data_IF_654014706100
#
_entry.id   IF_654014706100
#
_cell.length_a   1.000
_cell.length_b   1.000
_cell.length_c   1.000
_cell.angle_alpha   90.00
_cell.angle_beta   90.00
_cell.angle_gamma   90.00
#
_symmetry.space_group_name_H-M   'P 1'
#
loop_
_entity.id
_entity.type
_entity.pdbx_description
1 polymer ?
#
# COMPACT_ATOMS: atom_id res chain seq x y z
N UNK A 1 20.49 19.80 22.21
CA UNK A 1 20.70 20.92 21.41
C UNK A 1 19.95 20.30 20.07
N UNK A 2 19.69 19.14 19.59
CA UNK A 2 18.53 18.36 19.05
C UNK A 2 16.98 18.55 19.20
N UNK A 3 17.30 18.37 20.34
CA UNK A 3 15.61 18.61 20.83
C UNK A 3 15.40 19.95 20.75
N UNK A 4 15.71 20.91 20.65
CA UNK A 4 15.25 22.45 20.40
C UNK A 4 14.69 22.81 19.23
N UNK A 5 15.45 21.88 18.16
CA UNK A 5 14.72 22.22 16.50
C UNK A 5 13.18 22.39 16.35
N UNK A 6 12.66 22.68 15.57
CA UNK A 6 11.24 22.98 15.37
C UNK A 6 11.10 21.85 14.69
N UNK A 7 10.55 21.02 14.32
CA UNK A 7 8.90 21.04 15.27
C UNK A 7 9.51 20.20 16.52
N UNK A 8 9.08 21.21 17.65
CA UNK A 8 9.41 20.94 19.21
C UNK A 8 9.05 19.42 19.38
N UNK A 9 9.63 18.79 20.03
CA UNK A 9 9.36 17.32 20.52
C UNK A 9 10.35 16.15 19.26
N UNK A 10 11.32 16.81 18.24
CA UNK A 10 12.10 15.90 17.61
C UNK A 10 13.17 15.38 18.15
N UNK A 11 13.96 14.02 17.91
CA UNK A 11 14.86 13.77 18.69
C UNK A 11 14.61 13.07 19.80
N UNK A 12 13.57 12.54 20.00
CA UNK A 12 13.52 11.37 21.31
C UNK A 12 13.41 9.99 20.60
N UNK A 13 13.36 9.82 21.79
CA UNK A 13 13.51 8.14 21.85
C UNK A 13 12.48 7.10 21.92
N UNK A 14 11.29 7.59 22.80
CA UNK A 14 10.57 7.20 22.94
C UNK A 14 9.32 8.06 23.19
N UNK A 15 7.66 7.93 22.60
CA UNK A 15 6.27 8.78 22.88
C UNK A 15 6.82 9.59 24.32
N UNK A 16 7.38 8.84 25.80
CA UNK A 16 7.59 9.68 26.54
C UNK A 16 8.00 10.82 26.72
N UNK A 17 9.34 10.74 26.41
CA UNK A 17 10.82 11.44 25.99
C UNK A 17 9.89 12.50 25.31
N UNK A 18 9.25 12.34 23.91
CA UNK A 18 8.45 13.45 23.09
C UNK A 18 7.88 14.02 23.68
N UNK A 19 6.97 13.78 24.48
CA UNK A 19 5.84 14.16 25.62
C UNK A 19 6.38 15.24 26.21
N UNK A 20 7.63 14.46 27.27
CA UNK A 20 8.68 15.19 28.44
C UNK A 20 8.89 16.78 27.58
N UNK A 21 9.74 16.92 26.10
CA UNK A 21 10.71 17.86 25.47
C UNK A 21 9.37 18.88 25.41
N UNK A 22 8.01 18.32 24.87
CA UNK A 22 7.08 19.68 24.36
C UNK A 22 6.73 20.10 25.46
N UNK A 23 6.40 19.38 27.35
CA UNK A 23 6.12 20.00 28.16
C UNK A 23 7.17 20.84 29.10
N UNK A 24 8.38 20.02 28.72
CA UNK A 24 9.61 21.59 29.59
C UNK A 24 9.40 22.77 28.29
N UNK A 25 9.28 22.90 27.12
CA UNK A 25 9.58 24.03 26.52
C UNK A 25 7.47 24.91 26.12
N UNK A 26 6.76 24.12 26.95
CA UNK A 26 5.21 24.59 27.04
C UNK A 26 5.71 26.02 28.07
N UNK A 27 5.24 27.24 27.15
CA UNK A 27 5.65 28.61 28.08
C UNK A 27 4.38 29.25 28.48
N UNK A 28 3.52 28.30 29.75
CA UNK A 28 2.63 28.73 29.73
C UNK A 28 2.19 29.61 31.39
N UNK A 29 2.66 30.52 32.18
CA UNK A 29 2.66 30.74 33.10
C UNK A 29 1.42 30.85 34.10
N UNK A 30 0.35 30.75 33.21
CA UNK A 30 -1.08 30.14 34.30
C UNK A 30 -1.04 29.04 34.37
N UNK A 31 -0.64 28.04 34.16
CA UNK A 31 -0.86 26.57 34.34
C UNK A 31 0.53 25.79 34.81
N UNK A 32 1.20 26.35 35.78
CA UNK A 32 2.22 25.22 36.29
C UNK A 32 2.04 24.92 36.29
N UNK A 33 1.07 24.41 37.72
CA UNK A 33 0.62 23.45 38.31
C UNK A 33 0.49 22.42 37.75
N UNK A 34 -0.59 22.08 36.65
CA UNK A 34 -1.08 21.39 35.53
C UNK A 34 -0.01 20.55 34.92
N UNK A 35 1.10 21.68 34.35
CA UNK A 35 2.31 21.51 33.44
C UNK A 35 3.26 20.33 34.56
N UNK A 36 3.37 20.66 35.77
CA UNK A 36 3.94 19.52 36.54
C UNK A 36 3.58 18.32 37.14
N UNK A 37 1.92 18.44 36.96
CA UNK A 37 1.56 17.11 37.43
C UNK A 37 1.41 16.44 35.98
N UNK A 38 1.18 16.72 34.75
CA UNK A 38 1.27 16.26 34.02
C UNK A 38 2.83 15.64 33.16
N UNK A 39 3.87 16.43 33.43
CA UNK A 39 5.10 15.75 33.58
C UNK A 39 5.09 14.37 34.40
N UNK A 40 4.45 14.66 35.86
CA UNK A 40 4.75 13.49 36.81
C UNK A 40 4.09 12.41 36.29
N UNK A 41 2.67 12.79 35.83
CA UNK A 41 1.91 11.28 35.05
C UNK A 41 2.57 11.34 33.19
N UNK A 42 3.24 12.16 32.90
CA UNK A 42 3.73 11.21 31.85
C UNK A 42 4.96 10.31 31.90
N UNK A 43 6.06 10.81 32.81
CA UNK A 43 7.10 10.18 33.67
C UNK A 43 6.93 9.01 34.13
N UNK A 44 6.12 9.26 34.86
CA UNK A 44 5.47 7.62 35.56
C UNK A 44 4.61 7.03 35.74
N UNK A 45 3.42 7.16 34.59
CA UNK A 45 2.19 6.68 34.97
C UNK A 45 1.42 6.57 33.44
N UNK A 46 2.56 6.44 32.40
CA UNK A 46 1.86 6.80 31.19
C UNK A 46 0.96 5.50 30.71
N UNK A 47 1.51 4.70 31.22
CA UNK A 47 0.67 3.32 30.83
C UNK A 47 -0.57 3.58 31.80
N UNK A 48 -1.01 3.76 32.97
CA UNK A 48 -2.23 3.67 33.31
C UNK A 48 -3.17 5.32 32.77
N UNK A 49 -2.49 5.99 32.23
CA UNK A 49 -3.36 6.77 31.45
C UNK A 49 -3.93 6.49 30.21
N UNK A 50 -2.86 5.29 29.34
CA UNK A 50 -3.10 4.77 28.32
C UNK A 50 -4.71 4.17 28.67
N UNK A 51 -4.74 3.22 29.75
CA UNK A 51 -5.91 2.54 30.23
C UNK A 51 -6.88 3.16 30.88
N UNK A 52 -6.86 4.27 31.13
CA UNK A 52 -7.95 5.49 31.73
C UNK A 52 -7.80 5.11 32.99
N UNK A 53 -7.28 4.16 33.90
CA UNK A 53 -7.61 4.32 35.16
C UNK A 53 -7.22 4.89 35.96
N UNK A 54 -8.32 5.80 36.44
CA UNK A 54 -8.36 7.31 36.97
C UNK A 54 -7.76 7.02 38.70
N UNK A 55 -8.44 5.84 39.15
CA UNK A 55 -8.39 5.42 40.55
C UNK A 55 -7.18 4.68 40.94
N UNK A 56 -6.26 4.31 40.27
CA UNK A 56 -5.23 3.97 40.39
C UNK A 56 -3.95 4.82 40.12
N UNK A 57 -4.18 5.82 39.16
CA UNK A 57 -3.55 6.95 39.46
C UNK A 57 -3.73 8.07 40.14
N UNK A 58 -4.85 8.17 40.92
CA UNK A 58 -5.07 8.75 42.03
C UNK A 58 -4.73 8.48 43.36
N UNK A 59 -4.63 7.25 43.41
CA UNK A 59 -3.57 6.12 44.36
C UNK A 59 -2.46 6.70 44.40
N UNK A 60 -1.52 6.57 43.09
CA UNK A 60 0.20 6.20 42.58
C UNK A 60 0.20 7.88 43.08
N UNK A 61 -0.87 9.06 42.04
CA UNK A 61 0.24 10.44 42.41
C UNK A 61 -0.38 11.15 43.42
N UNK A 62 -1.48 10.77 44.33
CA UNK A 62 -2.13 11.58 45.41
C UNK A 62 -2.38 12.85 44.80
N UNK A 63 -3.25 12.96 43.82
CA UNK A 63 -3.79 14.11 42.93
C UNK A 63 -4.97 13.66 43.11
N UNK A 64 -6.25 15.30 42.97
CA UNK A 64 -7.38 15.14 43.22
C UNK A 64 -7.84 14.26 41.96
N UNK A 65 -9.17 13.84 41.44
CA UNK A 65 -9.65 13.62 40.20
C UNK A 65 -9.77 14.68 39.21
N UNK A 66 -10.13 15.82 39.62
CA UNK A 66 -10.13 16.94 38.66
C UNK A 66 -8.86 18.02 38.21
N UNK A 67 -7.78 17.40 39.06
CA UNK A 67 -6.41 17.48 39.05
C UNK A 67 -5.50 17.06 37.36
N UNK A 68 -5.91 15.59 37.72
CA UNK A 68 -5.72 14.72 36.54
C UNK A 68 -6.38 14.27 35.47
N UNK A 69 -7.58 15.38 35.37
CA UNK A 69 -8.36 15.40 34.72
C UNK A 69 -7.78 16.69 33.75
N UNK A 70 -7.38 17.83 34.40
CA UNK A 70 -6.90 19.26 33.94
C UNK A 70 -5.45 18.73 32.97
N UNK A 71 -4.72 18.04 34.19
CA UNK A 71 -3.20 17.57 33.22
C UNK A 71 -3.37 16.42 31.88
N UNK A 72 -4.43 15.74 31.91
CA UNK A 72 -4.87 15.07 30.80
C UNK A 72 -5.68 16.01 29.65
N UNK A 73 -5.67 16.93 30.24
CA UNK A 73 -6.56 18.05 28.64
C UNK A 73 -4.97 18.67 28.20
N UNK A 74 -3.87 18.95 28.98
CA UNK A 74 -2.69 19.38 28.85
C UNK A 74 -1.84 18.32 27.85
N UNK A 75 -1.91 17.45 28.42
CA UNK A 75 -1.63 15.91 27.42
C UNK A 75 -1.93 15.92 26.21
N UNK A 76 -3.72 16.05 26.32
CA UNK A 76 -4.01 15.91 24.80
C UNK A 76 -4.00 16.96 23.81
N UNK A 77 -3.10 17.56 23.95
CA UNK A 77 -2.72 19.55 23.36
C UNK A 77 -1.62 18.96 22.86
N UNK A 78 -0.82 18.08 23.28
CA UNK A 78 0.60 17.70 22.55
C UNK A 78 0.50 16.84 21.32
N UNK A 79 1.32 17.48 21.14
CA UNK A 79 1.53 16.38 19.17
C UNK A 79 2.53 14.81 19.54
N UNK A 80 1.89 13.80 19.20
CA UNK A 80 2.60 12.56 19.70
C UNK A 80 3.94 12.61 18.53
N UNK A 81 3.44 12.61 17.34
CA UNK A 81 4.18 12.78 16.37
C UNK A 81 4.48 13.93 15.79
N UNK A 82 5.12 14.95 15.99
CA UNK A 82 5.95 16.21 15.72
C UNK A 82 5.78 16.76 13.79
N UNK A 83 6.65 15.04 13.96
CA UNK A 83 7.24 15.45 12.18
C UNK A 83 6.37 15.26 11.41
N UNK A 84 4.92 14.71 11.66
CA UNK A 84 4.00 14.33 10.59
C UNK A 84 3.32 15.54 9.90
N UNK A 85 3.53 17.15 10.64
CA UNK A 85 3.17 18.48 10.24
C UNK A 85 3.94 18.89 8.64
N UNK A 86 5.38 18.05 8.83
CA UNK A 86 6.41 18.33 8.13
C UNK A 86 6.25 18.10 6.97
N UNK A 87 6.11 16.47 7.08
CA UNK A 87 6.52 15.68 5.72
C UNK A 87 5.14 14.52 6.35
N UNK A 88 3.82 14.97 5.85
CA UNK A 88 2.17 14.53 5.59
C UNK A 88 2.94 12.99 4.85
N UNK A 89 2.45 11.74 5.38
CA UNK A 89 2.33 10.58 5.13
C UNK A 89 1.88 10.62 3.27
N UNK A 90 3.17 10.71 2.24
CA UNK A 90 2.29 10.87 1.11
C UNK A 90 2.06 9.04 0.79
N UNK A 91 0.64 9.57 0.56
CA UNK A 91 -0.64 8.56 0.01
C UNK A 91 0.01 8.06 -1.21
N UNK A 92 0.83 6.90 -1.58
CA UNK A 92 0.60 6.17 -2.89
C UNK A 92 -0.34 5.96 -3.47
N UNK A 93 -1.33 6.05 -3.98
CA UNK A 93 -2.40 5.74 -4.92
C UNK A 93 -2.09 4.83 -5.93
N UNK A 94 -2.36 3.49 -5.26
CA UNK A 94 -2.14 2.22 -6.37
C UNK A 94 -3.27 2.44 -8.23
N UNK A 95 -2.53 2.61 -8.88
CA UNK A 95 -3.43 2.18 -10.01
C UNK A 95 -2.96 0.60 -10.59
N UNK A 96 -4.59 0.42 -10.51
CA UNK A 96 -4.47 -1.06 -11.10
C UNK A 96 -4.20 -1.30 -12.25
N UNK A 97 -3.36 -2.26 -12.93
CA UNK A 97 -3.55 -2.97 -14.16
C UNK A 97 -4.31 -3.57 -15.01
N UNK A 98 -5.37 -4.27 -14.01
CA UNK A 98 -6.48 -4.81 -14.29
C UNK A 98 -7.45 -4.68 -13.73
N UNK A 99 -8.61 -4.78 -14.48
CA UNK A 99 -9.95 -4.42 -13.85
C UNK A 99 -11.25 -5.60 -14.15
N UNK A 100 -11.70 -6.44 -12.59
CA UNK A 100 -12.02 -6.87 -12.86
C UNK A 100 -13.82 -6.90 -12.32
N UNK A 101 -14.71 -6.96 -13.74
CA UNK A 101 -16.32 -6.74 -13.47
C UNK A 101 -17.37 -7.95 -13.49
N UNK A 102 -17.85 -7.74 -12.35
CA UNK A 102 -19.13 -9.23 -12.47
C UNK A 102 -20.17 -8.59 -13.70
N UNK A 103 -20.49 -9.26 -14.27
CA UNK A 103 -21.39 -8.92 -15.57
C UNK A 103 -22.59 -9.71 -15.24
N UNK A 104 -23.70 -8.50 -15.17
CA UNK A 104 -25.10 -8.64 -14.47
C UNK A 104 -26.02 -9.47 -15.41
N UNK A 105 -25.65 -9.85 -17.05
CA UNK A 105 -26.28 -10.40 -17.74
C UNK A 105 -26.12 -12.28 -17.14
N UNK A 106 -24.93 -12.37 -17.14
CA UNK A 106 -24.37 -13.68 -17.00
C UNK A 106 -24.49 -14.24 -15.66
N UNK A 107 -23.88 -13.10 -14.43
CA UNK A 107 -23.24 -13.45 -13.19
C UNK A 107 -21.22 -14.32 -13.44
N UNK A 108 -21.52 -13.72 -14.60
CA UNK A 108 -19.20 -14.24 -14.44
C UNK A 108 -18.67 -13.12 -14.20
N UNK A 109 -17.49 -13.32 -14.08
CA UNK A 109 -16.28 -12.67 -13.94
C UNK A 109 -15.30 -11.98 -15.35
N UNK A 110 -15.60 -10.97 -15.51
CA UNK A 110 -14.95 -10.03 -16.37
C UNK A 110 -13.47 -9.41 -15.99
N UNK A 111 -12.45 -9.81 -16.78
CA UNK A 111 -11.37 -9.22 -17.04
C UNK A 111 -10.82 -8.16 -18.11
N UNK A 112 -10.22 -7.38 -18.06
CA UNK A 112 -10.05 -5.89 -18.57
C UNK A 112 -8.88 -5.42 -18.29
N UNK A 113 -8.08 -5.04 -19.09
CA UNK A 113 -7.07 -4.06 -18.84
C UNK A 113 -7.57 -2.58 -18.36
N UNK A 114 -6.69 -2.39 -17.91
CA UNK A 114 -6.79 -0.88 -17.10
C UNK A 114 -6.34 0.41 -18.66
N UNK A 115 -7.40 0.52 -19.39
CA UNK A 115 -6.59 1.77 -20.38
C UNK A 115 -6.16 2.75 -20.07
N UNK A 116 -5.74 3.46 -18.60
CA UNK A 116 -4.93 4.32 -18.37
C UNK A 116 -3.75 4.06 -17.93
N UNK A 117 -3.66 2.76 -17.60
CA UNK A 117 -2.11 2.35 -17.38
C UNK A 117 -1.17 1.19 -18.88
N UNK A 118 -2.61 1.45 -19.51
CA UNK A 118 -1.97 0.97 -21.40
C UNK A 118 -1.84 1.72 -22.12
N UNK A 119 -0.23 2.29 -22.67
CA UNK A 119 -0.02 3.20 -23.37
C UNK A 119 -0.47 3.14 -25.02
N UNK A 120 -1.49 3.80 -25.39
CA UNK A 120 -1.44 3.97 -26.41
C UNK A 120 -0.59 4.23 -28.02
N UNK A 121 0.10 3.36 -28.49
CA UNK A 121 1.01 3.94 -29.11
C UNK A 121 0.67 3.40 -30.74
N UNK A 122 0.49 3.94 -31.53
CA UNK A 122 0.79 3.71 -32.79
C UNK A 122 2.66 4.17 -33.63
N UNK A 123 2.19 3.68 -34.82
CA UNK A 123 3.62 4.06 -35.63
C UNK A 123 2.76 5.17 -36.81
N UNK A 124 3.27 6.31 -36.97
CA UNK A 124 2.95 7.14 -38.14
C UNK A 124 3.03 7.13 -39.42
N UNK A 125 2.08 6.51 -40.29
CA UNK A 125 1.86 5.93 -41.11
C UNK A 125 2.40 7.00 -42.30
N UNK A 126 2.59 8.50 -42.02
CA UNK A 126 3.30 9.49 -42.94
C UNK A 126 5.00 8.94 -42.68
N UNK A 127 5.40 8.85 -41.68
CA UNK A 127 7.10 8.46 -41.66
C UNK A 127 7.08 6.53 -42.08
N UNK A 128 6.50 6.00 -42.34
CA UNK A 128 6.09 4.64 -42.78
C UNK A 128 6.32 4.41 -44.25
N UNK A 129 5.46 5.54 -45.12
CA UNK A 129 5.17 5.70 -45.79
C UNK A 129 6.59 5.94 -47.19
N UNK A 130 7.31 6.86 -46.18
CA UNK A 130 8.80 7.18 -46.79
C UNK A 130 9.66 6.56 -46.95
N UNK A 131 9.76 5.07 -46.43
CA UNK A 131 10.50 3.84 -46.66
C UNK A 131 10.39 3.31 -48.23
N UNK A 132 11.19 3.55 -48.65
CA UNK A 132 11.22 2.82 -49.78
C UNK A 132 11.75 1.58 -50.42
N UNK A 133 10.99 0.72 -50.97
CA UNK A 133 11.76 -0.51 -50.62
C UNK A 133 13.02 -0.63 -51.37
N UNK A 134 13.26 -0.32 -52.75
CA UNK A 134 14.69 -0.18 -53.29
C UNK A 134 15.72 0.62 -53.39
N UNK A 135 15.36 1.96 -52.36
CA UNK A 135 16.31 2.78 -52.25
C UNK A 135 17.28 2.10 -51.07
N UNK A 136 18.52 2.67 -51.25
CA UNK A 136 19.42 1.85 -50.43
C UNK A 136 20.97 3.34 -49.96
N UNK A 137 19.97 3.92 -49.77
CA UNK A 137 20.55 5.20 -49.12
C UNK A 137 20.39 5.00 -47.69
N UNK A 138 21.20 5.76 -47.09
CA UNK A 138 21.66 5.71 -45.28
C UNK A 138 20.62 6.05 -44.83
N UNK A 139 19.60 7.30 -45.46
CA UNK A 139 18.26 7.96 -44.62
C UNK A 139 17.75 6.69 -44.84
N UNK A 140 17.29 5.96 -45.88
CA UNK A 140 16.21 5.30 -46.27
C UNK A 140 16.02 3.67 -45.39
N UNK A 141 17.94 3.32 -44.93
CA UNK A 141 18.26 2.52 -44.50
C UNK A 141 18.07 2.61 -42.31
N UNK A 142 18.29 3.81 -42.55
CA UNK A 142 17.67 4.74 -40.89
C UNK A 142 16.11 4.58 -40.38
N UNK A 143 15.37 5.29 -41.46
CA UNK A 143 14.34 4.86 -41.47
C UNK A 143 13.33 3.18 -41.35
N UNK A 144 14.03 2.59 -42.33
CA UNK A 144 13.87 1.10 -41.96
C UNK A 144 14.02 0.15 -40.96
N UNK A 145 14.83 0.98 -40.62
CA UNK A 145 15.48 -0.13 -39.14
C UNK A 145 14.93 0.75 -37.83
N UNK A 146 14.89 2.18 -37.84
CA UNK A 146 13.56 2.69 -36.81
C UNK A 146 12.18 2.22 -36.83
N UNK A 147 11.98 2.33 -38.29
CA UNK A 147 10.35 1.39 -38.30
C UNK A 147 10.39 0.06 -37.99
N UNK A 148 11.12 -1.06 -38.10
CA UNK A 148 11.82 -2.09 -37.54
C UNK A 148 11.62 -2.01 -36.10
N UNK A 149 12.50 -1.74 -35.74
CA UNK A 149 12.24 -1.71 -34.28
C UNK A 149 11.08 -1.15 -33.37
N UNK A 150 10.41 -0.16 -33.95
CA UNK A 150 8.64 0.24 -33.83
C UNK A 150 7.86 -0.32 -33.46
N UNK A 151 8.55 -1.31 -34.67
CA UNK A 151 6.88 -2.51 -34.95
C UNK A 151 7.69 -3.75 -33.81
N UNK A 152 8.65 -3.96 -33.81
CA UNK A 152 8.91 -5.01 -32.65
C UNK A 152 8.76 -4.45 -31.27
N UNK A 153 8.83 -3.15 -30.86
CA UNK A 153 8.58 -2.92 -29.79
C UNK A 153 7.22 -2.56 -29.40
N UNK A 154 5.96 -2.15 -30.53
CA UNK A 154 4.60 -2.55 -30.21
C UNK A 154 4.17 -3.64 -29.89
N UNK A 155 4.69 -4.44 -30.85
CA UNK A 155 4.53 -6.37 -30.86
C UNK A 155 5.09 -6.65 -29.41
N UNK A 156 6.26 -6.44 -28.89
CA UNK A 156 6.53 -6.46 -27.61
C UNK A 156 5.48 -6.46 -26.44
N UNK A 157 4.71 -4.90 -26.52
CA UNK A 157 4.16 -4.30 -25.73
C UNK A 157 3.18 -5.25 -25.68
N UNK A 158 2.21 -5.36 -26.64
CA UNK A 158 1.38 -6.27 -27.12
C UNK A 158 1.22 -7.63 -26.79
N UNK A 159 2.42 -8.55 -26.33
CA UNK A 159 2.57 -9.61 -26.13
C UNK A 159 2.59 -9.33 -24.37
N UNK A 160 3.48 -8.30 -24.28
CA UNK A 160 3.06 -8.28 -22.65
C UNK A 160 1.74 -8.61 -21.87
N UNK A 161 1.10 -7.90 -23.02
CA UNK A 161 -0.47 -7.15 -22.41
C UNK A 161 -1.17 -8.60 -22.97
N UNK A 162 -1.15 -8.81 -23.07
CA UNK A 162 -1.62 -10.98 -23.88
C UNK A 162 -1.11 -11.72 -22.73
N UNK A 163 -0.14 -11.54 -22.18
CA UNK A 163 0.33 -12.47 -21.13
C UNK A 163 -0.09 -11.98 -19.57
N UNK A 164 -0.03 -10.52 -19.60
CA UNK A 164 -0.75 -10.18 -17.93
C UNK A 164 -2.53 -10.47 -18.15
N UNK A 165 -3.10 -10.49 -19.23
CA UNK A 165 -4.29 -10.97 -18.93
C UNK A 165 -4.49 -12.18 -19.03
N UNK A 166 -3.88 -13.43 -19.91
CA UNK A 166 -4.15 -14.42 -19.62
C UNK A 166 -3.46 -15.15 -18.30
N UNK A 167 -2.86 -14.68 -17.43
CA UNK A 167 -2.24 -14.78 -16.24
C UNK A 167 -3.25 -14.30 -15.31
N UNK A 168 -4.29 -13.24 -15.16
CA UNK A 168 -5.00 -12.52 -14.41
C UNK A 168 -6.64 -13.08 -14.63
N UNK A 169 -6.96 -13.25 -15.81
CA UNK A 169 -8.16 -14.23 -16.34
C UNK A 169 -7.71 -15.61 -15.32
N UNK A 170 -6.60 -16.77 -15.31
CA UNK A 170 -6.59 -18.08 -15.21
C UNK A 170 -6.57 -17.56 -13.60
N UNK A 171 -6.30 -16.73 -13.19
CA UNK A 171 -6.27 -16.23 -11.62
C UNK A 171 -7.71 -16.21 -11.02
N UNK A 172 -8.23 -15.27 -11.81
CA UNK A 172 -9.96 -15.37 -11.70
C UNK A 172 -10.31 -15.99 -11.52
N UNK A 173 -10.60 -17.05 -13.04
CA UNK A 173 -11.21 -18.67 -12.61
C UNK A 173 -11.02 -19.09 -11.94
N UNK A 174 -9.98 -19.11 -11.59
CA UNK A 174 -9.52 -19.85 -9.83
C UNK A 174 -9.87 -19.69 -8.90
N UNK A 175 -9.86 -18.21 -8.55
CA UNK A 175 -10.53 -17.90 -7.56
C UNK A 175 -12.04 -17.03 -7.56
N UNK A 176 -12.29 -17.82 -7.78
CA UNK A 176 -13.94 -17.08 -8.11
C UNK A 176 -14.85 -16.55 -6.40
N UNK A 177 -14.21 -18.18 -5.82
CA UNK A 177 -15.24 -18.29 -4.68
C UNK A 177 -14.59 -17.05 -3.64
N UNK A 178 -13.39 -16.48 -3.47
CA UNK A 178 -12.90 -15.28 -3.16
C UNK A 178 -13.43 -14.06 -3.97
N UNK A 179 -13.55 -14.05 -4.81
CA UNK A 179 -14.33 -12.37 -5.37
C UNK A 179 -16.36 -13.00 -4.96
N UNK A 180 -16.46 -13.95 -4.60
CA UNK A 180 -17.69 -13.97 -4.33
C UNK A 180 -17.85 -13.60 -2.11
N UNK A 181 -17.47 -14.51 -1.85
CA UNK A 181 -17.50 -14.81 -0.46
C UNK A 181 -16.53 -14.01 0.37
N UNK A 182 -15.20 -13.91 -0.30
CA UNK A 182 -13.88 -13.06 0.47
C UNK A 182 -12.88 -14.09 0.49
N UNK A 183 -12.45 -13.32 1.65
CA UNK A 183 -11.01 -14.31 2.06
C UNK A 183 -10.57 -15.75 2.70
N UNK A 184 -11.80 -16.04 3.31
CA UNK A 184 -12.24 -17.19 3.70
C UNK A 184 -12.45 -18.04 2.44
N UNK A 185 -12.91 -17.95 1.52
CA UNK A 185 -13.12 -18.77 0.30
C UNK A 185 -11.98 -18.62 -0.75
N UNK A 186 -10.73 -18.17 -0.12
CA UNK A 186 -9.58 -18.42 -0.83
C UNK A 186 -9.46 -19.61 -1.26
N UNK A 187 -9.01 -20.27 -2.64
CA UNK A 187 -8.66 -21.10 -2.58
C UNK A 187 -6.46 -21.48 -2.93
N UNK A 188 -6.00 -22.41 -2.40
CA UNK A 188 -4.63 -22.89 -2.61
C UNK A 188 -4.45 -22.34 -4.16
N UNK A 189 -3.29 -21.62 -4.47
CA UNK A 189 -3.35 -21.52 -6.13
C UNK A 189 -1.49 -21.61 -6.41
N UNK A 190 -0.86 -21.85 -7.14
CA UNK A 190 0.86 -22.21 -6.79
C UNK A 190 1.06 -21.38 -8.20
N UNK A 191 1.94 -20.92 -8.72
CA UNK A 191 2.47 -20.70 -9.84
C UNK A 191 2.88 -21.55 -11.17
N UNK A 192 3.18 -22.89 -10.21
CA UNK A 192 2.92 -23.96 -11.33
C UNK A 192 1.88 -24.06 -12.19
N UNK A 193 0.36 -24.08 -11.47
CA UNK A 193 -0.59 -24.42 -12.25
C UNK A 193 -1.48 -23.39 -13.02
N UNK A 194 -0.63 -22.04 -12.89
CA UNK A 194 -0.92 -20.90 -13.72
C UNK A 194 -0.16 -21.17 -14.94
N UNK A 195 0.88 -21.72 -14.92
CA UNK A 195 2.31 -21.47 -15.45
C UNK A 195 1.66 -22.94 -16.34
N UNK A 196 1.27 -23.68 -15.98
CA UNK A 196 1.23 -24.93 -17.07
C UNK A 196 -0.06 -24.56 -17.72
N UNK A 197 -1.25 -23.48 -16.76
CA UNK A 197 -2.46 -23.31 -17.52
C UNK A 197 -2.11 -22.42 -18.82
N UNK A 198 -1.60 -21.37 -18.81
CA UNK A 198 -1.13 -20.59 -19.99
C UNK A 198 -0.07 -20.98 -20.78
N UNK A 199 0.56 -22.21 -20.67
CA UNK A 199 1.76 -22.95 -21.29
C UNK A 199 2.86 -22.02 -21.49
N UNK A 200 3.07 -21.93 -20.13
CA UNK A 200 4.86 -20.45 -20.17
C UNK A 200 5.03 -20.83 -19.20
N UNK A 201 6.80 -21.03 -18.54
CA UNK A 201 7.36 -20.79 -17.50
C UNK A 201 7.20 -20.16 -16.35
N UNK A 202 7.29 -20.62 -15.01
CA UNK A 202 6.85 -20.05 -13.76
C UNK A 202 7.75 -18.97 -13.63
N UNK A 203 9.11 -18.57 -13.60
CA UNK A 203 9.68 -17.09 -13.99
C UNK A 203 8.69 -16.58 -14.54
N UNK A 204 8.14 -16.49 -15.83
CA UNK A 204 7.60 -15.52 -16.87
C UNK A 204 6.52 -15.29 -15.59
N UNK A 205 5.71 -16.02 -15.29
CA UNK A 205 4.66 -15.56 -14.33
C UNK A 205 4.07 -14.92 -13.20
N UNK A 206 6.05 -15.06 -12.56
CA UNK A 206 6.76 -14.58 -11.39
C UNK A 206 6.50 -13.42 -11.78
N UNK A 207 7.28 -12.87 -12.85
CA UNK A 207 7.47 -11.43 -13.36
C UNK A 207 6.19 -10.34 -13.55
N UNK A 208 5.39 -11.42 -13.97
CA UNK A 208 4.60 -10.56 -14.35
C UNK A 208 3.36 -10.61 -13.68
N UNK A 209 3.58 -11.15 -12.44
CA UNK A 209 2.51 -10.91 -11.39
C UNK A 209 3.35 -9.87 -10.70
N UNK A 210 4.35 -10.17 -10.11
CA UNK A 210 5.14 -9.09 -9.62
C UNK A 210 4.74 -7.32 -9.46
N UNK A 211 4.57 -6.71 -8.61
CA UNK A 211 3.92 -4.93 -8.78
C UNK A 211 3.06 -4.96 -9.36
N UNK A 212 2.01 -5.92 -9.67
CA UNK A 212 0.76 -5.58 -10.60
C UNK A 212 -0.30 -5.92 -9.70
N UNK A 213 -1.25 -4.64 -10.05
CA UNK A 213 -2.17 -4.75 -9.14
C UNK A 213 -3.44 -5.16 -10.00
N UNK A 214 -4.89 -5.86 -9.35
CA UNK A 214 -5.96 -6.09 -9.66
C UNK A 214 -7.01 -5.53 -9.00
N UNK A 215 -7.44 -4.79 -9.81
CA UNK A 215 -9.36 -4.12 -8.96
C UNK A 215 -9.92 -5.00 -9.23
N UNK A 216 -10.50 -5.18 -8.01
CA UNK A 216 -11.91 -6.29 -7.53
C UNK A 216 -12.75 -5.82 -6.99
N UNK A 217 -14.24 -5.92 -7.02
CA UNK A 217 -15.32 -5.66 -6.37
C UNK A 217 -14.80 -5.54 -4.62
N UNK A 218 -13.74 -6.27 -3.89
CA UNK A 218 -13.54 -5.95 -2.95
C UNK A 218 -12.43 -5.45 -2.64
N UNK A 219 -11.79 -4.67 -2.97
CA UNK A 219 -10.34 -4.03 -3.38
C UNK A 219 -9.40 -4.39 -4.43
N UNK A 220 -8.24 -2.91 -4.18
CA UNK A 220 -7.16 -3.57 -4.96
C UNK A 220 -5.91 -4.72 -4.42
N UNK A 221 -5.78 -5.60 -5.21
CA UNK A 221 -4.58 -6.81 -4.37
C UNK A 221 -3.55 -6.84 -5.36
N UNK A 222 -2.44 -7.05 -4.97
CA UNK A 222 -1.25 -7.35 -6.06
C UNK A 222 -1.77 -8.96 -6.68
N UNK A 223 -1.42 -8.95 -7.80
CA UNK A 223 -1.58 -10.17 -8.72
C UNK A 223 -0.68 -11.26 -7.87
N UNK A 224 0.27 -11.33 -7.22
CA UNK A 224 1.12 -12.07 -6.52
C UNK A 224 0.31 -12.67 -5.19
N UNK A 225 -0.59 -11.68 -4.66
CA UNK A 225 -1.21 -11.74 -3.20
C UNK A 225 -1.78 -13.23 -3.73
N UNK A 226 -2.25 -13.88 -4.99
CA UNK A 226 -3.28 -15.15 -4.82
C UNK A 226 -2.36 -16.24 -5.06
N UNK A 227 -1.17 -16.14 -4.84
CA UNK A 227 -0.07 -17.27 -5.03
C UNK A 227 0.95 -17.73 -3.30
N UNK A 228 -0.31 -17.36 -2.13
CA UNK A 228 0.23 -17.50 -1.17
C UNK A 228 -0.22 -19.03 -0.96
N UNK A 229 0.87 -20.18 -0.50
CA UNK A 229 0.36 -21.11 -0.37
C UNK A 229 -0.21 -21.34 1.29
N UNK A 230 -0.23 -20.36 2.14
CA UNK A 230 -0.84 -20.22 3.41
C UNK A 230 -2.23 -19.38 3.09
N UNK A 231 -3.40 -20.51 3.35
CA UNK A 231 -4.48 -19.92 3.56
C UNK A 231 -4.64 -20.07 5.54
N UNK A 232 -4.76 -19.28 5.70
CA UNK A 232 -4.76 -19.01 7.38
C UNK A 232 -6.04 -19.44 7.14
N UNK A 233 -6.63 -20.88 7.69
CA UNK A 233 -7.87 -21.09 8.26
C UNK A 233 -7.58 -20.68 9.76
N UNK A 234 -8.97 -20.16 9.96
CA UNK A 234 -9.40 -20.04 11.53
C UNK A 234 -9.60 -21.08 12.34
N UNK A 235 -9.25 -21.95 11.51
CA UNK A 235 -9.73 -23.04 13.14
C UNK A 235 -8.00 -23.97 13.26
N UNK A 236 -7.32 -23.49 14.17
CA UNK A 236 -6.04 -23.92 14.67
C UNK A 236 -5.66 -23.96 16.25
N UNK A 237 -6.48 -23.52 16.76
CA UNK A 237 -6.96 -23.00 18.87
C UNK A 237 -7.24 -24.16 19.11
N UNK A 238 -7.22 -25.20 18.34
CA UNK A 238 -7.81 -26.26 19.82
C UNK A 238 -6.69 -27.47 19.51
N UNK A 239 -5.92 -27.60 20.05
CA UNK A 239 -4.86 -28.57 20.87
C UNK A 239 -3.52 -28.45 20.90
N UNK A 240 -3.48 -27.75 22.12
CA UNK A 240 -1.99 -28.29 23.00
C UNK A 240 -2.45 -28.71 24.64
N UNK A 241 -2.62 -29.88 24.60
CA UNK A 241 -2.47 -30.06 26.14
C UNK A 241 -1.03 -30.39 26.09
#
# INVERSE_FOLDING_TARGET
RIQQFDPVGVGYKDLTECLLIQLNQYQDNEQVVQLENAKTIVKKHMSLLATQDYAELTRKTKLKRQEIKEAEAVIKNLDPRPGSNISPPSTTYVIPDVVVTKQADSGNWKVELNPDTTPKIRINDGYASLVKRADSSEDNNYLRNNLQEARWFIKSLQSRNETLMKVASKIVDHQKDFLEYGEEAMKPLVLHNIAEAVSMHESTISRVTTQKYMHTPRGIFELKYFFSSHVSTPVSYTHLR
#
